data_IF_289226607385
#
_entry.id   IF_289226607385
#
_cell.length_a   1.000
_cell.length_b   1.000
_cell.length_c   1.000
_cell.angle_alpha   90.00
_cell.angle_beta   90.00
_cell.angle_gamma   90.00
#
_symmetry.space_group_name_H-M   'P 1'
#
loop_
_entity.id
_entity.type
_entity.pdbx_description
1 polymer ?
#
# COMPACT_ATOMS: atom_id res chain seq x y z
N UNK A 1 -6.19 -5.34 -6.06
CA UNK A 1 -6.05 -4.29 -6.93
C UNK A 1 -4.57 -3.55 -6.85
N UNK A 2 -4.18 -3.14 -7.74
CA UNK A 2 -2.77 -2.03 -8.04
C UNK A 2 -2.20 -3.16 -8.89
N UNK A 3 -2.60 -2.83 -10.49
CA UNK A 3 -2.05 -3.63 -11.91
C UNK A 3 -1.19 -1.88 -12.25
N UNK A 4 -1.67 -0.40 -11.92
CA UNK A 4 -0.96 0.27 -12.49
C UNK A 4 -1.01 1.42 -11.91
N UNK A 5 -1.08 2.41 -12.35
CA UNK A 5 -0.50 3.89 -11.93
C UNK A 5 -1.86 4.57 -11.23
N UNK A 6 -1.71 5.73 -10.58
CA UNK A 6 -3.07 5.99 -9.77
C UNK A 6 -3.23 7.12 -11.19
N UNK A 7 -4.56 7.72 -11.32
CA UNK A 7 -4.74 8.80 -12.09
C UNK A 7 -4.35 10.18 -11.60
N UNK A 8 -3.76 10.49 -12.22
CA UNK A 8 -3.47 12.27 -11.77
C UNK A 8 -4.81 12.68 -11.79
N UNK A 9 -4.85 14.46 -11.14
CA UNK A 9 -5.26 15.18 -10.67
C UNK A 9 -6.46 15.72 -11.73
N UNK A 10 -5.54 15.73 -13.01
CA UNK A 10 -6.38 16.51 -14.18
C UNK A 10 -7.14 14.66 -14.82
N UNK A 11 -6.76 13.56 -14.99
CA UNK A 11 -7.41 12.91 -15.36
C UNK A 11 -8.79 12.72 -14.03
N UNK A 12 -8.76 12.53 -13.07
CA UNK A 12 -9.86 12.47 -11.97
C UNK A 12 -10.91 13.70 -12.47
N UNK A 13 -10.14 15.20 -13.02
CA UNK A 13 -10.84 16.24 -12.72
C UNK A 13 -11.94 15.83 -14.13
N UNK A 14 -11.37 15.08 -15.09
CA UNK A 14 -11.90 14.99 -16.49
C UNK A 14 -13.02 13.34 -16.31
N UNK A 15 -12.91 12.54 -15.23
CA UNK A 15 -13.59 11.93 -15.62
C UNK A 15 -15.17 12.44 -14.50
N UNK A 16 -14.95 12.90 -13.67
CA UNK A 16 -15.58 13.31 -12.61
C UNK A 16 -16.57 14.22 -13.50
N UNK A 17 -16.28 15.29 -14.27
CA UNK A 17 -16.82 16.58 -15.56
C UNK A 17 -17.47 15.55 -16.58
N UNK A 18 -17.20 14.43 -16.64
CA UNK A 18 -17.80 13.36 -17.71
C UNK A 18 -18.66 13.06 -17.08
N UNK A 19 -18.81 12.84 -15.72
CA UNK A 19 -19.75 11.89 -15.16
C UNK A 19 -20.82 12.74 -15.31
N UNK A 20 -20.62 14.30 -14.38
CA UNK A 20 -21.75 15.25 -14.33
C UNK A 20 -22.20 14.99 -15.44
N UNK A 21 -21.84 15.26 -16.70
CA UNK A 21 -22.68 15.46 -17.51
C UNK A 21 -23.01 13.86 -18.01
N UNK A 22 -23.07 12.71 -17.26
CA UNK A 22 -24.28 11.82 -17.88
C UNK A 22 -23.57 10.76 -18.43
N UNK A 23 -22.15 10.78 -19.11
CA UNK A 23 -22.05 9.41 -19.53
C UNK A 23 -21.49 8.29 -18.43
N UNK A 24 -22.09 7.50 -19.11
CA UNK A 24 -21.67 6.07 -18.59
C UNK A 24 -19.94 5.85 -18.28
N UNK A 25 -19.83 5.01 -17.06
CA UNK A 25 -18.25 4.26 -16.92
C UNK A 25 -17.50 3.98 -17.82
N UNK A 26 -18.36 3.30 -18.94
CA UNK A 26 -18.01 2.73 -20.22
C UNK A 26 -16.89 3.29 -21.30
N UNK A 27 -17.80 4.75 -21.71
CA UNK A 27 -17.78 5.80 -21.89
C UNK A 27 -16.64 6.57 -21.84
N UNK A 28 -16.41 6.96 -20.35
CA UNK A 28 -15.42 7.43 -19.62
C UNK A 28 -13.96 6.60 -19.78
N UNK A 29 -14.11 5.29 -19.59
CA UNK A 29 -13.05 4.46 -19.28
C UNK A 29 -12.54 4.45 -20.93
N UNK A 30 -13.00 4.85 -21.97
CA UNK A 30 -12.70 4.44 -23.08
C UNK A 30 -11.91 5.82 -23.92
N UNK A 31 -12.60 6.98 -23.08
CA UNK A 31 -12.24 8.40 -23.30
C UNK A 31 -10.82 8.70 -22.73
N UNK A 32 -10.79 7.99 -21.10
CA UNK A 32 -9.54 8.40 -20.37
C UNK A 32 -8.41 7.47 -20.57
N UNK A 33 -8.58 6.24 -21.69
CA UNK A 33 -8.00 5.21 -21.60
C UNK A 33 -7.57 4.43 -20.66
N UNK A 34 -8.36 4.49 -19.57
CA UNK A 34 -8.35 3.22 -18.50
C UNK A 34 -9.58 2.30 -18.05
N UNK A 35 -9.23 1.92 -17.62
CA UNK A 35 -10.24 0.64 -16.95
C UNK A 35 -11.44 1.34 -16.68
N UNK A 36 -12.39 0.19 -16.62
CA UNK A 36 -14.10 0.85 -15.90
C UNK A 36 -13.87 0.56 -14.47
N UNK A 37 -12.91 -0.20 -13.94
CA UNK A 37 -12.78 -0.05 -11.81
C UNK A 37 -12.44 1.49 -11.72
N UNK A 38 -11.00 1.50 -12.28
CA UNK A 38 -10.34 2.74 -12.22
C UNK A 38 -11.52 3.45 -11.83
N UNK A 39 -12.22 3.86 -12.85
CA UNK A 39 -13.22 5.13 -13.15
C UNK A 39 -14.56 5.01 -11.69
N UNK A 40 -14.93 3.91 -12.10
CA UNK A 40 -15.69 3.68 -10.46
C UNK A 40 -15.13 3.22 -9.15
N UNK A 41 -13.63 3.68 -9.09
CA UNK A 41 -13.52 3.71 -7.85
C UNK A 41 -13.62 5.32 -7.36
N UNK A 42 -13.10 6.09 -8.57
CA UNK A 42 -12.73 7.71 -8.66
C UNK A 42 -14.19 8.19 -8.12
N UNK A 43 -15.29 7.85 -8.85
CA UNK A 43 -16.71 8.30 -8.43
C UNK A 43 -17.06 7.54 -7.30
N UNK A 44 -16.84 6.50 -6.96
CA UNK A 44 -17.20 6.59 -5.39
C UNK A 44 -16.37 6.58 -4.19
N UNK A 45 -15.06 7.38 -4.26
CA UNK A 45 -14.11 8.02 -3.28
C UNK A 45 -13.99 9.21 -4.23
N UNK A 46 -15.05 10.14 -4.37
CA UNK A 46 -14.70 11.35 -5.20
C UNK A 46 -13.36 12.46 -4.23
N UNK A 47 -13.85 12.29 -3.15
CA UNK A 47 -12.99 13.58 -2.29
C UNK A 47 -12.05 12.54 -1.69
N UNK A 48 -12.16 11.45 -1.77
CA UNK A 48 -10.60 10.50 -0.93
C UNK A 48 -10.05 9.59 -2.49
N UNK A 49 -10.08 9.86 -3.19
CA UNK A 49 -9.07 9.62 -4.58
C UNK A 49 -7.77 9.11 -4.43
N UNK A 50 -7.18 8.05 -4.08
CA UNK A 50 -5.23 7.99 -3.90
C UNK A 50 -4.79 8.36 -2.58
N UNK A 51 -6.06 9.07 -1.47
CA UNK A 51 -5.51 9.12 0.10
C UNK A 51 -5.90 7.89 1.04
N UNK A 52 -6.37 6.91 0.38
CA UNK A 52 -7.04 5.89 1.15
C UNK A 52 -5.68 4.38 1.26
N UNK A 53 -4.20 5.05 1.70
CA UNK A 53 -3.24 4.63 1.29
C UNK A 53 -3.26 3.71 2.51
N UNK A 54 -3.58 2.73 3.11
CA UNK A 54 -3.64 1.89 4.78
C UNK A 54 -2.17 1.72 4.78
N UNK A 55 -0.99 2.26 4.25
CA UNK A 55 0.47 2.12 4.73
C UNK A 55 0.79 0.52 4.69
N UNK A 56 2.40 0.54 5.64
CA UNK A 56 2.44 -0.97 5.50
C UNK A 56 2.18 -1.63 7.07
N UNK A 57 1.83 -2.36 7.44
CA UNK A 57 1.97 -3.22 8.59
C UNK A 57 3.53 -2.83 9.47
N UNK A 58 3.57 -2.49 10.61
CA UNK A 58 4.51 -1.90 11.14
C UNK A 58 5.40 -3.29 11.49
N UNK A 59 6.83 -2.94 11.27
CA UNK A 59 7.96 -4.29 11.66
C UNK A 59 7.48 -4.57 13.03
N UNK A 60 7.64 -5.78 13.17
CA UNK A 60 7.43 -6.01 14.48
C UNK A 60 8.86 -6.28 15.48
N UNK A 61 10.36 -5.72 14.95
CA UNK A 61 11.54 -5.61 14.99
C UNK A 61 11.92 -4.03 14.45
N UNK A 62 12.37 -3.52 14.87
CA UNK A 62 12.96 -2.60 14.97
C UNK A 62 14.58 -1.57 15.12
N UNK A 63 15.04 -0.97 14.39
CA UNK A 63 16.26 -0.56 14.68
C UNK A 63 17.37 -1.47 15.56
N UNK A 64 17.32 -1.26 17.28
CA UNK A 64 18.58 -2.39 17.65
C UNK A 64 18.46 -3.67 17.80
N UNK A 65 17.31 -3.72 18.07
CA UNK A 65 17.14 -5.61 18.08
C UNK A 65 16.95 -6.01 17.31
N UNK A 66 16.33 -5.43 15.84
CA UNK A 66 16.67 -5.91 14.78
C UNK A 66 17.72 -6.84 14.06
N UNK A 67 18.93 -5.22 14.45
CA UNK A 67 20.46 -5.32 14.14
C UNK A 67 21.41 -6.67 14.95
N UNK A 68 20.62 -6.84 16.41
CA UNK A 68 21.50 -7.73 17.18
C UNK A 68 21.07 -9.33 16.62
N UNK A 69 19.70 -9.44 16.39
CA UNK A 69 19.06 -10.56 15.56
C UNK A 69 19.84 -11.00 14.62
N UNK A 70 19.69 -10.45 13.50
CA UNK A 70 20.51 -10.33 12.37
C UNK A 70 21.94 -10.51 12.76
N UNK A 71 22.84 -9.94 13.47
CA UNK A 71 23.79 -10.39 13.74
C UNK A 71 24.20 -11.52 14.40
N UNK A 72 23.17 -12.09 15.75
CA UNK A 72 23.33 -13.82 15.80
C UNK A 72 23.00 -14.53 15.00
N UNK A 73 22.50 -14.68 14.04
CA UNK A 73 21.61 -15.15 13.19
C UNK A 73 22.88 -15.44 12.41
N UNK A 74 23.79 -14.47 11.70
CA UNK A 74 24.75 -14.60 10.92
C UNK A 74 26.27 -15.21 11.60
N UNK A 75 25.91 -15.18 12.84
CA UNK A 75 27.48 -15.70 13.43
C UNK A 75 27.15 -17.22 14.04
N UNK A 76 26.35 -17.41 14.23
CA UNK A 76 25.70 -18.90 15.16
C UNK A 76 24.90 -19.60 14.75
N UNK A 77 24.37 -19.37 13.06
CA UNK A 77 23.53 -20.52 12.18
C UNK A 77 22.49 -21.32 13.55
N UNK A 78 21.65 -20.52 14.46
CA UNK A 78 21.07 -20.81 15.25
C UNK A 78 19.73 -21.15 14.87
N UNK A 79 18.99 -21.99 15.18
CA UNK A 79 17.59 -21.93 15.09
C UNK A 79 16.40 -21.17 15.07
N UNK A 80 15.66 -20.39 14.54
CA UNK A 80 14.72 -19.73 14.50
C UNK A 80 13.87 -18.90 16.11
N UNK A 81 14.08 -20.41 16.73
CA UNK A 81 13.24 -20.26 17.88
C UNK A 81 14.49 -20.30 18.74
N UNK A 82 15.89 -20.54 18.58
CA UNK A 82 16.63 -20.51 19.97
C UNK A 82 16.99 -18.67 19.83
N UNK A 83 17.21 -18.01 18.38
CA UNK A 83 17.27 -16.68 18.14
C UNK A 83 16.45 -15.74 19.29
N UNK A 84 14.75 -16.34 19.21
CA UNK A 84 13.68 -15.84 19.14
C UNK A 84 14.06 -15.60 21.20
N UNK A 85 14.40 -16.77 21.67
CA UNK A 85 14.22 -17.02 23.09
C UNK A 85 15.89 -16.31 23.54
N UNK A 86 16.88 -16.46 22.47
CA UNK A 86 18.31 -15.45 23.41
C UNK A 86 17.59 -14.37 23.49
N UNK A 87 16.74 -13.72 22.27
CA UNK A 87 16.91 -12.30 21.83
C UNK A 87 15.80 -11.85 22.83
N UNK A 88 14.86 -12.22 23.48
CA UNK A 88 13.82 -12.30 25.02
C UNK A 88 14.37 -11.84 26.26
N UNK A 89 15.48 -12.84 26.37
CA UNK A 89 17.12 -12.14 27.43
C UNK A 89 17.35 -10.78 26.87
N UNK A 90 17.02 -10.38 26.13
CA UNK A 90 17.72 -8.44 26.05
C UNK A 90 16.63 -7.36 26.09
N UNK A 91 15.56 -7.75 26.18
CA UNK A 91 14.60 -6.97 26.27
C UNK A 91 14.38 -6.65 27.67
N UNK A 92 14.62 -7.32 28.56
CA UNK A 92 14.55 -7.27 29.93
C UNK A 92 15.38 -6.16 30.83
N UNK A 93 16.24 -5.40 29.89
CA UNK A 93 16.78 -4.36 30.95
C UNK A 93 17.25 -3.14 30.00
#
# INVERSE_FOLDING_TARGET
MGCGPLLTEVEVGMVLALRDHGFTHRAIAEHVETSTKAIRTVINQREAYGSNFKGQKPAKLIGRELRLLIREASQTGLSARSLATNHLAWAKF
#
